data_IF_916252804738
#
_entry.id   IF_916252804738
#
_cell.length_a   1.000
_cell.length_b   1.000
_cell.length_c   1.000
_cell.angle_alpha   90.00
_cell.angle_beta   90.00
_cell.angle_gamma   90.00
#
_symmetry.space_group_name_H-M   'P 1'
#
loop_
_entity.id
_entity.type
_entity.pdbx_description
1 polymer ?
#
# COMPACT_ATOMS: atom_id res chain seq x y z
N UNK A 1 -32.61 13.40 -31.09
CA UNK A 1 -32.88 14.64 -30.43
C UNK A 1 -31.63 15.08 -30.14
N UNK A 2 -31.40 16.28 -31.27
CA UNK A 2 -30.27 17.20 -30.31
C UNK A 2 -30.41 18.21 -29.84
N UNK A 3 -29.41 18.29 -28.36
CA UNK A 3 -28.61 19.39 -27.64
C UNK A 3 -27.60 19.56 -28.47
N UNK A 4 -27.78 20.95 -28.61
CA UNK A 4 -26.75 22.10 -28.84
C UNK A 4 -26.96 22.90 -27.85
N UNK A 5 -25.62 23.45 -27.82
CA UNK A 5 -25.55 24.53 -26.28
C UNK A 5 -24.21 24.95 -26.12
N UNK A 6 -23.43 25.51 -26.96
CA UNK A 6 -22.59 26.90 -27.46
C UNK A 6 -21.86 27.17 -26.10
N UNK A 7 -20.54 27.14 -26.01
CA UNK A 7 -19.87 28.32 -25.84
C UNK A 7 -20.11 29.92 -25.20
N UNK A 8 -19.31 29.74 -23.67
CA UNK A 8 -19.13 31.37 -23.96
C UNK A 8 -17.80 31.53 -23.02
N UNK A 9 -16.67 31.90 -24.53
CA UNK A 9 -15.34 32.61 -24.03
C UNK A 9 -15.39 33.87 -22.98
N UNK A 10 -14.73 33.83 -22.24
CA UNK A 10 -14.45 35.30 -21.51
C UNK A 10 -13.14 35.81 -21.77
N UNK A 11 -12.44 36.44 -22.78
CA UNK A 11 -11.36 37.15 -22.35
C UNK A 11 -11.89 37.92 -21.88
N UNK A 12 -10.61 38.03 -20.60
CA UNK A 12 -9.93 39.51 -19.82
C UNK A 12 -8.24 40.08 -19.87
N UNK A 13 -8.00 40.77 -21.11
CA UNK A 13 -6.58 41.20 -20.76
C UNK A 13 -6.50 42.06 -19.11
N UNK A 14 -5.44 42.02 -19.10
CA UNK A 14 -5.33 43.18 -17.98
C UNK A 14 -3.65 43.15 -17.60
N UNK A 15 -2.40 43.57 -18.20
CA UNK A 15 -1.54 44.69 -17.73
C UNK A 15 -0.66 44.42 -17.23
N UNK A 16 0.42 44.65 -17.94
CA UNK A 16 1.86 45.14 -17.75
C UNK A 16 2.52 45.58 -16.30
N UNK A 17 3.08 44.62 -15.97
CA UNK A 17 4.20 45.38 -14.82
C UNK A 17 5.75 44.98 -15.02
N UNK A 18 6.54 45.87 -15.32
CA UNK A 18 7.49 45.50 -15.04
C UNK A 18 7.72 45.86 -14.14
N UNK A 19 9.17 45.25 -12.72
CA UNK A 19 9.84 45.92 -12.25
C UNK A 19 10.85 45.06 -12.24
N UNK A 20 12.04 45.45 -12.57
CA UNK A 20 13.24 44.99 -12.46
C UNK A 20 13.98 44.42 -11.15
N UNK A 21 14.54 43.87 -10.81
CA UNK A 21 15.69 43.64 -9.60
C UNK A 21 15.87 43.02 -8.40
N UNK A 22 15.71 41.94 -8.51
CA UNK A 22 16.83 41.04 -7.27
C UNK A 22 17.71 39.35 -7.44
N UNK A 23 18.20 39.34 -7.48
CA UNK A 23 19.28 38.44 -7.45
C UNK A 23 19.27 37.75 -5.99
N UNK A 24 18.02 37.09 -5.69
CA UNK A 24 18.03 35.83 -4.94
C UNK A 24 18.56 34.48 -5.03
N UNK A 25 19.55 34.27 -4.43
CA UNK A 25 20.68 33.14 -4.56
C UNK A 25 18.86 32.23 -3.68
N UNK A 26 19.10 30.97 -5.35
CA UNK A 26 18.01 29.91 -4.47
C UNK A 26 18.41 28.89 -3.33
N UNK A 27 18.00 29.03 -2.62
CA UNK A 27 18.49 28.19 -1.18
C UNK A 27 17.24 27.22 -1.61
N UNK A 28 17.49 25.93 -2.21
CA UNK A 28 17.02 24.95 -2.60
C UNK A 28 16.82 24.43 -1.16
N UNK A 29 15.43 24.24 -0.64
CA UNK A 29 14.68 23.77 0.42
C UNK A 29 14.68 22.59 -0.21
N UNK A 30 15.44 21.52 -0.21
CA UNK A 30 15.55 19.82 0.41
C UNK A 30 13.82 19.83 1.14
N UNK A 31 12.92 19.42 0.40
CA UNK A 31 11.21 19.39 1.35
C UNK A 31 11.70 17.46 1.87
N UNK A 32 12.17 17.78 2.64
CA UNK A 32 11.91 16.52 3.32
C UNK A 32 11.05 16.19 3.43
N UNK A 33 10.17 15.16 2.94
CA UNK A 33 9.06 14.71 3.31
C UNK A 33 8.88 13.74 4.12
N UNK A 34 8.15 14.47 5.19
CA UNK A 34 7.55 13.81 6.33
C UNK A 34 7.11 12.55 6.01
N UNK A 35 8.02 11.98 6.83
CA UNK A 35 7.09 10.19 6.30
C UNK A 35 5.60 10.37 6.32
N UNK A 36 4.90 9.73 5.61
CA UNK A 36 3.21 9.71 5.99
C UNK A 36 3.36 9.37 7.59
N UNK A 37 2.74 9.62 8.05
CA UNK A 37 2.20 9.90 9.42
C UNK A 37 1.09 8.70 9.01
N UNK A 38 1.33 7.29 8.99
CA UNK A 38 0.24 6.65 8.96
C UNK A 38 -1.15 6.68 9.29
N UNK A 39 -2.25 7.29 8.97
CA UNK A 39 -3.23 7.96 9.97
C UNK A 39 -3.95 6.61 10.29
N UNK A 40 -4.25 6.70 11.45
CA UNK A 40 -4.72 5.39 12.68
C UNK A 40 -5.74 4.79 11.73
N UNK A 41 -6.00 3.73 12.03
CA UNK A 41 -7.05 2.66 11.02
C UNK A 41 -8.54 3.46 11.27
N UNK A 42 -8.96 3.06 10.22
CA UNK A 42 -10.66 3.45 10.50
C UNK A 42 -10.97 2.14 11.39
N UNK A 43 -11.96 2.17 12.03
CA UNK A 43 -11.75 0.54 12.90
C UNK A 43 -13.68 1.05 13.17
N UNK A 44 -14.49 1.32 12.18
CA UNK A 44 -15.87 1.37 11.85
C UNK A 44 -15.91 -0.25 11.09
N UNK A 45 -16.91 -0.78 11.04
CA UNK A 45 -17.03 -2.06 10.41
C UNK A 45 -16.52 -2.07 8.68
N UNK A 46 -17.04 -0.94 8.32
CA UNK A 46 -16.74 -0.56 7.11
C UNK A 46 -15.42 0.25 6.62
N UNK A 47 -14.34 0.64 7.63
CA UNK A 47 -13.16 0.73 7.15
C UNK A 47 -12.28 -0.64 7.81
N UNK A 48 -12.46 -1.27 8.31
CA UNK A 48 -11.86 -2.48 8.47
C UNK A 48 -11.92 -3.15 6.75
N UNK A 49 -13.32 -3.92 6.80
CA UNK A 49 -13.70 -3.92 5.55
C UNK A 49 -12.34 -3.33 4.08
N UNK A 50 -12.40 -2.14 4.36
CA UNK A 50 -11.72 -1.70 3.39
C UNK A 50 -10.52 -1.43 3.13
N UNK A 51 -9.94 -1.76 4.94
CA UNK A 51 -8.53 -2.03 4.78
C UNK A 51 -8.12 -3.07 4.29
N UNK A 52 -8.87 -4.82 4.84
CA UNK A 52 -8.63 -5.72 4.47
C UNK A 52 -8.83 -6.00 2.76
N UNK A 53 -9.93 -5.38 2.30
CA UNK A 53 -10.10 -5.28 0.39
C UNK A 53 -8.54 -4.88 0.00
N UNK A 54 -8.46 -3.71 0.49
CA UNK A 54 -6.99 -2.88 0.16
C UNK A 54 -5.55 -3.86 0.47
N UNK A 55 -5.35 -4.63 1.48
CA UNK A 55 -4.56 -5.17 1.23
C UNK A 55 -4.58 -6.06 0.87
N UNK A 56 -5.56 -6.86 0.41
CA UNK A 56 -5.65 -8.15 -0.33
C UNK A 56 -6.06 -8.22 -1.75
N UNK A 57 -5.88 -6.39 -2.14
CA UNK A 57 -5.84 -6.25 -3.48
C UNK A 57 -4.15 -6.06 -3.75
N UNK A 58 -3.41 -5.03 -3.00
CA UNK A 58 -2.24 -4.99 -3.29
C UNK A 58 -1.22 -5.75 -2.91
N UNK A 59 -1.88 -6.92 -2.24
CA UNK A 59 -0.68 -8.14 -1.97
C UNK A 59 -1.01 -9.07 -3.23
N UNK A 60 -2.03 -9.39 -4.05
CA UNK A 60 -2.22 -9.90 -5.15
C UNK A 60 -1.72 -9.09 -6.63
N UNK A 61 -1.76 -8.03 -6.09
CA UNK A 61 -0.88 -7.29 -7.58
C UNK A 61 0.41 -7.55 -7.47
N UNK A 62 1.09 -7.68 -6.13
CA UNK A 62 2.81 -8.01 -5.74
C UNK A 62 2.75 -9.25 -6.33
N UNK A 63 2.25 -10.29 -5.78
CA UNK A 63 2.58 -11.89 -5.83
C UNK A 63 2.48 -12.21 -7.56
N UNK A 64 1.41 -10.96 -8.75
CA UNK A 64 1.52 -11.31 -10.26
C UNK A 64 3.13 -11.03 -10.35
N UNK A 65 2.89 -9.54 -9.72
CA UNK A 65 4.44 -8.68 -10.50
C UNK A 65 6.08 -9.43 -9.88
N UNK A 66 5.55 -10.20 -9.06
CA UNK A 66 6.87 -11.12 -8.15
C UNK A 66 6.40 -12.86 -9.05
N UNK A 67 6.59 -13.56 -9.71
CA UNK A 67 6.08 -14.77 -10.07
C UNK A 67 7.04 -15.93 -9.27
N UNK A 68 8.01 -16.31 -8.64
CA UNK A 68 8.82 -16.71 -7.71
C UNK A 68 8.00 -16.68 -6.23
N UNK A 69 7.53 -15.14 -5.51
CA UNK A 69 6.91 -15.31 -4.39
C UNK A 69 5.31 -15.57 -4.87
N UNK A 70 4.77 -15.62 -5.57
CA UNK A 70 3.32 -15.94 -5.99
C UNK A 70 3.34 -17.39 -6.12
N UNK A 71 4.32 -18.39 -6.82
CA UNK A 71 4.04 -19.78 -7.09
C UNK A 71 4.68 -20.45 -5.63
N UNK A 72 5.27 -19.58 -4.34
CA UNK A 72 5.27 -20.00 -3.19
C UNK A 72 3.92 -20.21 -2.43
N UNK A 73 3.46 -18.95 -2.55
CA UNK A 73 2.48 -18.40 -1.51
C UNK A 73 1.40 -19.60 -2.33
N UNK A 74 1.18 -19.15 -3.45
CA UNK A 74 -0.12 -20.26 -4.22
C UNK A 74 0.26 -21.76 -3.55
N UNK A 75 1.08 -22.32 -3.84
CA UNK A 75 1.30 -23.58 -3.92
C UNK A 75 1.61 -23.88 -2.29
N UNK A 76 1.53 -23.17 -1.01
CA UNK A 76 1.10 -23.38 0.24
C UNK A 76 -0.18 -23.67 0.28
N UNK A 77 -1.12 -22.86 -0.23
CA UNK A 77 -3.19 -23.14 0.13
C UNK A 77 -2.89 -24.87 -0.58
N UNK A 78 -1.90 -25.71 -1.59
CA UNK A 78 -2.40 -27.15 -1.21
C UNK A 78 -1.19 -28.12 -0.66
N UNK A 79 -0.49 -27.50 0.40
CA UNK A 79 0.65 -27.95 1.36
C UNK A 79 0.16 -27.79 2.60
N UNK A 80 0.91 -29.27 3.19
CA UNK A 80 0.85 -29.50 5.22
C UNK A 80 1.19 -28.30 5.10
N UNK A 81 0.64 -27.68 6.44
CA UNK A 81 1.11 -26.29 6.86
C UNK A 81 2.63 -26.63 7.48
N UNK A 82 3.13 -27.09 8.08
CA UNK A 82 4.67 -27.42 8.61
C UNK A 82 5.30 -27.29 7.15
N UNK A 83 4.81 -27.77 5.78
CA UNK A 83 5.43 -27.94 4.46
C UNK A 83 5.51 -26.47 3.93
N UNK A 84 4.33 -25.72 3.90
CA UNK A 84 3.93 -24.62 3.05
C UNK A 84 4.54 -23.43 4.32
N UNK A 85 5.37 -23.51 5.15
CA UNK A 85 5.53 -22.73 6.48
C UNK A 85 7.05 -22.72 5.81
N UNK A 86 7.90 -23.66 5.99
CA UNK A 86 9.32 -24.22 5.48
C UNK A 86 9.51 -23.69 4.19
N UNK A 87 8.52 -24.04 3.07
CA UNK A 87 8.73 -23.70 1.70
C UNK A 87 8.96 -21.72 1.51
N UNK A 88 7.76 -20.83 2.63
CA UNK A 88 7.78 -19.81 1.81
C UNK A 88 8.87 -19.19 3.05
N UNK A 89 9.06 -19.78 3.93
CA UNK A 89 9.98 -19.68 5.05
C UNK A 89 11.76 -19.46 3.98
N UNK A 90 11.92 -20.50 3.71
CA UNK A 90 13.26 -20.63 2.75
C UNK A 90 13.28 -19.44 1.21
N UNK A 91 12.27 -19.32 1.15
CA UNK A 91 11.83 -18.71 -0.64
C UNK A 91 12.13 -17.32 0.06
N UNK A 92 11.99 -16.39 1.21
CA UNK A 92 12.11 -15.33 1.22
C UNK A 92 13.41 -15.09 2.26
N UNK A 93 13.78 -16.03 3.06
CA UNK A 93 15.00 -15.85 3.08
C UNK A 93 16.18 -15.79 2.18
N UNK A 94 15.92 -16.44 0.73
CA UNK A 94 16.76 -16.31 -0.13
C UNK A 94 16.72 -14.97 -0.77
N UNK A 95 15.14 -14.55 -0.95
CA UNK A 95 14.95 -12.90 -1.39
C UNK A 95 14.42 -11.75 -0.26
N UNK A 96 15.66 -11.93 0.13
CA UNK A 96 14.74 -10.70 1.48
C UNK A 96 14.28 -9.47 1.13
N UNK A 97 14.57 -9.16 -0.11
CA UNK A 97 14.13 -7.35 -0.92
C UNK A 97 12.43 -8.02 -0.85
N UNK A 98 12.04 -9.05 -1.02
CA UNK A 98 10.92 -9.09 -1.82
C UNK A 98 9.81 -9.43 -0.02
N UNK A 99 10.68 -10.21 0.76
CA UNK A 99 9.88 -10.13 1.74
C UNK A 99 9.54 -8.97 2.80
N UNK A 100 10.57 -7.51 2.40
CA UNK A 100 10.12 -6.60 3.04
C UNK A 100 9.36 -5.77 2.57
N UNK A 101 9.06 -5.93 1.14
CA UNK A 101 8.05 -5.43 0.63
C UNK A 101 7.00 -6.03 0.72
N UNK A 102 6.50 -7.67 0.86
CA UNK A 102 5.54 -8.16 0.80
C UNK A 102 5.00 -7.74 2.22
N UNK A 103 5.68 -8.35 3.50
CA UNK A 103 5.45 -7.72 4.54
C UNK A 103 4.80 -6.21 4.84
N UNK A 104 5.54 -5.42 4.47
CA UNK A 104 5.34 -3.76 4.18
C UNK A 104 3.72 -3.66 3.39
N UNK A 105 3.40 -4.38 2.45
CA UNK A 105 1.94 -4.41 2.14
C UNK A 105 0.76 -5.50 3.36
N UNK A 106 1.00 -6.64 3.98
CA UNK A 106 0.34 -6.99 4.44
C UNK A 106 0.40 -6.68 6.41
N UNK A 107 1.33 -5.73 6.45
CA UNK A 107 1.27 -5.04 7.78
C UNK A 107 0.01 -4.32 8.24
N UNK A 108 -0.75 -3.33 7.49
CA UNK A 108 -2.09 -2.75 7.78
C UNK A 108 -3.05 -4.02 8.34
N UNK A 109 -2.98 -5.17 7.91
CA UNK A 109 -4.21 -6.08 8.66
C UNK A 109 -3.66 -6.10 10.24
N UNK A 110 -2.50 -6.50 10.59
CA UNK A 110 -1.75 -6.76 11.92
C UNK A 110 -2.24 -5.34 12.87
N UNK A 111 -1.99 -4.28 12.26
CA UNK A 111 -2.06 -2.59 12.86
C UNK A 111 -3.47 -2.42 13.08
N UNK A 112 -4.55 -2.92 12.01
CA UNK A 112 -5.59 -3.06 12.50
C UNK A 112 -6.85 -3.77 13.25
N UNK A 113 -5.78 -4.83 13.39
CA UNK A 113 -6.72 -5.94 14.61
C UNK A 113 -6.30 -5.70 15.66
N UNK A 114 -4.82 -5.26 16.27
CA UNK A 114 -4.09 -4.42 17.08
C UNK A 114 -4.95 -3.40 17.67
N UNK A 115 -5.34 -2.12 16.42
CA UNK A 115 -5.68 -0.91 16.71
C UNK A 115 -7.11 -0.94 17.30
N UNK A 116 -7.84 -1.53 16.87
CA UNK A 116 -9.39 -1.62 16.82
C UNK A 116 -9.49 -3.11 17.78
N UNK A 117 -8.99 -3.35 17.89
CA UNK A 117 -8.91 -4.84 18.80
C UNK A 117 -10.33 -5.90 18.39
N UNK A 118 -9.80 -6.23 16.91
CA UNK A 118 -11.04 -6.93 16.45
C UNK A 118 -9.59 -8.44 15.81
N UNK A 119 -10.19 -9.07 15.53
CA UNK A 119 -10.03 -10.44 14.59
C UNK A 119 -10.59 -10.33 12.83
N UNK A 120 -9.63 -10.15 12.08
CA UNK A 120 -10.18 -10.78 10.69
C UNK A 120 -9.32 -11.34 10.20
N UNK A 121 -8.68 -12.10 10.36
CA UNK A 121 -8.02 -13.48 9.51
C UNK A 121 -8.49 -14.75 10.28
N UNK A 122 -8.89 -15.74 9.74
CA UNK A 122 -9.34 -17.05 10.29
C UNK A 122 -8.03 -17.27 11.64
N UNK A 123 -8.47 -17.98 12.00
CA UNK A 123 -7.52 -18.91 13.05
C UNK A 123 -6.24 -19.57 12.59
N UNK A 124 -6.05 -19.64 11.38
CA UNK A 124 -5.00 -21.14 10.35
C UNK A 124 -4.60 -19.75 9.80
N UNK A 125 -5.07 -18.59 8.82
CA UNK A 125 -4.47 -17.49 8.56
C UNK A 125 -3.95 -16.74 9.80
N UNK A 126 -4.16 -16.39 10.92
CA UNK A 126 -3.73 -15.54 12.06
C UNK A 126 -2.47 -15.96 11.96
N UNK A 127 -2.67 -17.70 12.48
CA UNK A 127 -1.21 -18.10 13.18
C UNK A 127 0.10 -18.19 11.33
N UNK A 128 -0.56 -18.12 10.66
CA UNK A 128 0.29 -18.00 9.42
C UNK A 128 0.96 -17.06 9.42
N UNK A 129 0.33 -15.83 9.14
CA UNK A 129 0.50 -14.37 8.98
C UNK A 129 1.68 -13.99 10.11
N UNK A 130 1.46 -14.47 11.52
CA UNK A 130 1.88 -14.29 13.04
C UNK A 130 3.37 -14.14 12.21
N UNK A 131 3.55 -15.72 11.83
CA UNK A 131 4.69 -16.18 11.63
C UNK A 131 5.62 -16.05 10.36
N UNK A 132 5.17 -14.87 9.15
CA UNK A 132 5.48 -14.17 8.50
C UNK A 132 5.99 -13.22 8.75
N UNK A 133 5.00 -12.13 9.96
CA UNK A 133 5.60 -10.75 10.19
C UNK A 133 6.56 -11.08 11.01
N UNK A 134 7.05 -12.47 11.74
CA UNK A 134 8.00 -12.32 12.72
C UNK A 134 9.25 -12.83 12.05
N UNK A 135 9.54 -13.45 10.84
CA UNK A 135 10.13 -13.65 9.92
C UNK A 135 10.97 -14.94 10.15
#
# INVERSE_FOLDING_TARGET
>A
MKFSGKSLTSMRRGTVGLVAGGLFAGVAAATIAAPAASAAPDCSGQGVANTVSSVTGSARDYLRAHPGAGQVVYAAQNQPRDEAAANIRNYFTANPQEYYELRGIVAPIGDTQRTCNVSVLPPDLESAYAEFMAG
#
